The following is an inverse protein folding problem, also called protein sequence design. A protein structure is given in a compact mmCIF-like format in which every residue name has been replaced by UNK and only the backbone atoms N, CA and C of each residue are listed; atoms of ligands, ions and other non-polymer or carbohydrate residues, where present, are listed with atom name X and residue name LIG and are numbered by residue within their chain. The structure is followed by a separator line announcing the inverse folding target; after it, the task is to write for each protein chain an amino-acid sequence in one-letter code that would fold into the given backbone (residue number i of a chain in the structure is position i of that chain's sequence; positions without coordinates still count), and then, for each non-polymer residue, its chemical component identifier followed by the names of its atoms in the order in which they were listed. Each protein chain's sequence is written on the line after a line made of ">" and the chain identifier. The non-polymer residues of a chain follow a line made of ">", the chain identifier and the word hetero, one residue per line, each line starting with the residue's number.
data_IF_015064493802
#
_entry.id   IF_015064493802
#
_cell.length_a   1.000
_cell.length_b   1.000
_cell.length_c   1.000
_cell.angle_alpha   90.00
_cell.angle_beta   90.00
_cell.angle_gamma   90.00
#
_symmetry.space_group_name_H-M   'P 1'
#
loop_
_entity.id
_entity.type
_entity.pdbx_description
1 polymer ?
#
# COMPACT_ATOMS: atom_id res chain seq x y z
N UNK A 1 8.73 34.72 -1.32
CA UNK A 1 8.14 34.19 -0.14
C UNK A 1 8.12 33.19 0.26
N UNK A 2 8.40 32.66 1.82
CA UNK A 2 8.81 31.73 1.80
C UNK A 2 7.10 31.37 2.76
N UNK A 3 6.92 29.59 2.50
CA UNK A 3 5.57 29.21 2.97
C UNK A 3 5.65 29.22 4.64
N UNK A 4 4.33 29.44 5.23
CA UNK A 4 4.36 29.66 6.45
C UNK A 4 3.26 28.57 7.02
N UNK A 5 3.29 27.87 6.22
CA UNK A 5 2.38 26.39 6.65
C UNK A 5 2.28 25.44 5.55
N UNK A 6 2.13 23.69 5.79
CA UNK A 6 2.31 22.92 5.32
C UNK A 6 1.26 22.11 5.87
N UNK A 7 0.91 21.37 4.49
CA UNK A 7 -0.20 20.22 5.28
C UNK A 7 0.06 18.50 4.87
N UNK A 8 0.04 17.53 5.04
CA UNK A 8 0.72 16.26 4.48
C UNK A 8 -0.63 15.29 5.24
N UNK A 9 -1.00 14.64 4.21
CA UNK A 9 -1.70 13.04 4.43
C UNK A 9 -0.71 11.74 4.34
N UNK A 10 -1.02 11.33 5.35
CA UNK A 10 -0.07 9.84 5.63
C UNK A 10 -0.92 8.57 5.51
N UNK A 11 -0.81 8.21 5.06
CA UNK A 11 -1.48 6.74 5.15
C UNK A 11 -0.29 5.31 5.97
N UNK A 12 -0.47 4.89 6.19
CA UNK A 12 0.34 3.70 7.38
C UNK A 12 -0.83 2.46 7.02
N UNK A 13 0.32 1.72 6.31
CA UNK A 13 0.09 0.24 6.19
C UNK A 13 0.79 -0.79 7.25
N UNK A 14 0.03 -1.68 7.64
CA UNK A 14 1.02 -2.95 7.96
C UNK A 14 0.09 -4.49 8.03
N UNK A 15 0.60 -5.11 8.37
CA UNK A 15 -0.04 -6.63 8.25
C UNK A 15 -1.30 -6.32 9.47
N UNK A 16 -0.63 -5.86 10.70
CA UNK A 16 -1.25 -6.34 12.02
C UNK A 16 -1.34 -4.45 12.48
N UNK A 17 -2.45 -4.28 13.35
CA UNK A 17 -2.98 -3.21 13.48
C UNK A 17 -2.05 -2.51 14.93
N UNK A 18 -1.21 -3.49 15.73
CA UNK A 18 -0.08 -3.10 16.12
C UNK A 18 0.81 -2.56 15.77
N UNK A 19 1.24 -2.81 14.20
CA UNK A 19 2.17 -2.29 13.57
C UNK A 19 2.26 -0.92 13.63
N UNK A 20 0.85 -0.99 12.62
CA UNK A 20 0.66 0.94 12.41
C UNK A 20 0.39 1.25 13.83
N UNK A 21 0.11 1.12 15.07
CA UNK A 21 0.13 2.16 15.77
C UNK A 21 1.87 1.80 16.09
N UNK A 22 2.72 1.15 16.37
CA UNK A 22 4.21 1.71 16.01
C UNK A 22 4.66 2.38 14.95
N UNK A 23 4.04 2.16 14.30
CA UNK A 23 4.78 3.24 13.15
C UNK A 23 4.13 4.42 13.20
N UNK A 24 2.83 4.76 13.41
CA UNK A 24 2.38 6.33 14.10
C UNK A 24 3.02 6.97 15.29
N UNK A 25 3.56 6.47 15.68
CA UNK A 25 4.11 6.34 17.14
C UNK A 25 5.28 6.92 16.84
N UNK A 26 6.02 6.34 15.96
CA UNK A 26 7.49 6.81 15.06
C UNK A 26 7.33 7.79 14.36
N UNK A 27 6.18 8.13 13.67
CA UNK A 27 5.83 9.18 13.29
C UNK A 27 5.85 10.38 13.54
N UNK A 28 4.76 10.30 14.49
CA UNK A 28 4.89 11.49 15.30
C UNK A 28 5.92 11.89 16.47
N UNK A 29 6.82 10.96 16.93
CA UNK A 29 7.88 11.43 16.95
C UNK A 29 8.81 12.25 16.28
N UNK A 30 8.90 11.92 14.82
CA UNK A 30 10.00 12.56 14.47
C UNK A 30 9.26 13.80 13.68
N UNK A 31 8.13 13.77 13.71
CA UNK A 31 7.43 15.16 13.06
C UNK A 31 7.32 16.35 14.54
N UNK A 32 7.31 15.90 15.98
CA UNK A 32 7.61 16.58 17.02
C UNK A 32 9.38 17.20 17.26
N UNK A 33 10.09 15.54 16.90
CA UNK A 33 11.52 16.48 16.85
C UNK A 33 11.98 17.71 15.99
N UNK A 34 11.11 17.40 14.29
CA UNK A 34 11.38 18.46 13.25
C UNK A 34 10.71 19.47 13.87
N UNK A 35 9.63 19.92 14.52
CA UNK A 35 9.18 21.03 14.88
C UNK A 35 9.69 21.53 15.64
N UNK A 36 10.34 20.87 16.96
CA UNK A 36 11.21 21.42 17.95
C UNK A 36 12.69 21.80 16.92
N UNK A 37 13.40 21.29 16.64
CA UNK A 37 14.22 21.99 15.78
C UNK A 37 14.65 22.79 14.68
N UNK A 38 12.92 23.43 14.64
CA UNK A 38 12.70 24.43 13.31
C UNK A 38 12.03 25.77 14.04
N UNK A 39 11.74 25.61 15.05
CA UNK A 39 11.11 26.58 16.01
C UNK A 39 9.57 26.33 15.51
N UNK A 40 9.07 25.52 15.13
CA UNK A 40 7.79 25.64 14.36
C UNK A 40 6.72 24.63 15.35
N UNK A 41 5.67 24.73 14.88
CA UNK A 41 4.66 24.12 15.73
C UNK A 41 3.84 22.64 14.57
N UNK A 42 3.52 21.38 14.89
CA UNK A 42 2.48 20.94 14.15
C UNK A 42 1.81 19.98 15.19
N UNK A 43 0.65 19.99 14.38
CA UNK A 43 -0.99 19.30 14.59
C UNK A 43 -1.05 17.87 14.07
N UNK A 44 -1.29 16.90 14.60
CA UNK A 44 -1.64 15.87 14.13
C UNK A 44 -2.92 15.42 14.40
N UNK A 45 -3.79 15.27 13.14
CA UNK A 45 -5.06 14.48 12.91
C UNK A 45 -5.29 13.50 12.70
N UNK A 46 -5.92 12.81 13.56
CA UNK A 46 -6.28 11.28 13.10
C UNK A 46 -7.79 11.18 12.14
N UNK A 47 -6.95 10.60 10.73
CA UNK A 47 -8.42 10.99 9.88
C UNK A 47 -9.19 9.66 9.57
N UNK A 48 -8.57 8.90 9.77
CA UNK A 48 -9.50 7.11 9.59
C UNK A 48 -8.68 6.32 9.75
N UNK A 49 -8.73 4.66 10.43
CA UNK A 49 -8.35 3.79 10.69
C UNK A 49 -9.48 2.59 9.72
N UNK A 50 -8.34 1.27 9.23
CA UNK A 50 -9.42 -0.07 9.01
C UNK A 50 -9.34 -0.92 9.81
N UNK A 51 -10.05 -1.48 10.47
CA UNK A 51 -9.72 -2.91 11.53
C UNK A 51 -8.77 -3.98 10.42
N UNK A 52 -8.62 -4.42 11.23
CA UNK A 52 -8.04 -5.91 11.14
C UNK A 52 -8.30 -6.51 10.04
N UNK A 53 -8.35 -6.98 8.72
CA UNK A 53 -8.57 -8.21 7.85
C UNK A 53 -9.08 -9.72 8.78
N UNK A 54 -10.51 -9.65 8.96
CA UNK A 54 -10.88 -11.18 9.13
C UNK A 54 -10.88 -11.95 8.40
N UNK A 55 -9.92 -12.94 7.80
CA UNK A 55 -10.52 -13.95 6.87
C UNK A 55 -11.49 -15.00 6.92
N UNK A 56 -12.62 -15.00 5.64
CA UNK A 56 -13.60 -16.23 5.88
C UNK A 56 -12.69 -17.55 5.01
N UNK A 57 -12.02 -18.19 5.59
CA UNK A 57 -11.50 -19.33 5.04
C UNK A 57 -12.26 -19.96 4.58
N UNK A 58 -13.60 -20.50 4.76
CA UNK A 58 -14.62 -21.10 4.49
C UNK A 58 -15.07 -20.73 2.84
N UNK A 59 -15.22 -19.43 2.75
CA UNK A 59 -15.38 -18.91 1.91
C UNK A 59 -14.58 -18.94 0.86
N UNK A 60 -13.42 -18.12 1.29
CA UNK A 60 -11.81 -18.39 0.58
C UNK A 60 -11.89 -20.02 0.11
N UNK A 61 -11.58 -20.75 1.02
CA UNK A 61 -11.43 -21.94 0.30
C UNK A 61 -12.47 -22.01 -1.12
N UNK A 62 -14.07 -21.90 -1.05
CA UNK A 62 -14.86 -22.36 -1.68
C UNK A 62 -14.43 -21.31 -2.90
N UNK A 63 -14.25 -20.42 -3.15
CA UNK A 63 -13.98 -19.29 -4.41
C UNK A 63 -12.35 -19.80 -5.14
N UNK A 64 -11.47 -20.29 -4.33
CA UNK A 64 -9.54 -20.95 -4.77
C UNK A 64 -10.72 -22.13 -5.38
N UNK A 65 -11.36 -23.22 -4.85
CA UNK A 65 -11.78 -24.47 -5.70
C UNK A 65 -12.44 -23.78 -6.94
N UNK A 66 -13.54 -23.11 -6.75
CA UNK A 66 -13.83 -22.22 -8.13
C UNK A 66 -13.28 -21.78 -9.36
N UNK A 67 -11.94 -21.13 -8.60
CA UNK A 67 -11.23 -20.62 -9.95
C UNK A 67 -10.46 -21.25 -10.20
N UNK A 68 -9.75 -22.21 -8.94
CA UNK A 68 -8.99 -23.49 -9.82
C UNK A 68 -10.14 -24.59 -10.90
N UNK A 69 -11.22 -24.85 -10.52
CA UNK A 69 -11.89 -25.35 -11.37
C UNK A 69 -11.63 -25.00 -12.65
N UNK A 70 -12.23 -23.60 -13.13
CA UNK A 70 -11.63 -23.24 -14.44
C UNK A 70 -10.57 -22.96 -14.99
N UNK A 71 -9.59 -22.88 -14.03
CA UNK A 71 -7.82 -22.46 -14.44
C UNK A 71 -7.88 -21.20 -14.79
N UNK A 72 -6.42 -20.91 -15.80
CA UNK A 72 -6.57 -19.96 -16.34
C UNK A 72 -6.80 -19.78 -18.03
N UNK A 73 -7.18 -18.89 -18.82
CA UNK A 73 -7.49 -19.35 -20.20
C UNK A 73 -6.21 -19.55 -21.11
N UNK A 74 -6.35 -20.58 -21.78
CA UNK A 74 -5.10 -20.89 -22.89
C UNK A 74 -5.15 -19.87 -23.44
N UNK A 75 -3.52 -19.26 -23.80
CA UNK A 75 -3.23 -17.91 -24.32
C UNK A 75 -2.46 -18.67 -25.63
N UNK A 76 -3.10 -17.55 -26.54
CA UNK A 76 -2.70 -18.20 -27.91
C UNK A 76 -1.23 -17.32 -28.20
N UNK A 77 -0.43 -17.27 -29.43
CA UNK A 77 0.51 -17.01 -29.57
C UNK A 77 0.60 -15.10 -29.70
N UNK A 78 -0.39 -14.74 -30.14
CA UNK A 78 -0.68 -13.14 -30.75
C UNK A 78 -0.68 -12.73 -29.66
N UNK A 79 -1.28 -13.23 -28.45
CA UNK A 79 -1.91 -13.25 -27.14
C UNK A 79 -0.70 -12.62 -26.50
N UNK A 80 0.28 -13.83 -26.45
CA UNK A 80 1.51 -13.46 -25.46
C UNK A 80 2.76 -12.72 -26.27
N UNK A 81 2.66 -12.42 -27.16
CA UNK A 81 3.41 -11.23 -28.39
C UNK A 81 3.00 -9.96 -28.15
N UNK A 82 1.78 -9.51 -27.65
CA UNK A 82 1.32 -8.15 -27.29
C UNK A 82 1.26 -7.97 -25.73
N UNK A 83 0.93 -9.16 -24.78
CA UNK A 83 1.59 -9.09 -23.81
C UNK A 83 3.10 -9.08 -23.50
N UNK A 84 4.18 -9.15 -24.38
CA UNK A 84 5.57 -9.28 -24.51
C UNK A 84 5.86 -7.45 -24.75
N UNK A 85 4.79 -6.95 -25.38
CA UNK A 85 5.04 -5.42 -26.49
C UNK A 85 4.55 -4.89 -24.91
N UNK A 86 3.41 -4.93 -24.13
CA UNK A 86 3.22 -4.37 -23.24
C UNK A 86 4.88 -4.35 -21.84
N UNK A 87 5.07 -5.54 -21.87
CA UNK A 87 5.96 -5.93 -20.25
C UNK A 87 7.06 -5.25 -21.36
N UNK A 88 7.05 -4.86 -22.45
CA UNK A 88 7.93 -3.96 -22.60
C UNK A 88 8.61 -2.30 -22.28
N UNK A 89 6.84 -2.32 -22.48
CA UNK A 89 6.37 -0.93 -22.10
C UNK A 89 6.84 -0.27 -20.61
N UNK A 90 7.40 -1.44 -19.75
CA UNK A 90 7.61 -1.26 -18.03
C UNK A 90 8.77 -0.75 -17.40
N UNK A 91 9.66 0.06 -16.84
CA UNK A 91 10.75 0.41 -16.48
C UNK A 91 11.14 -1.00 -15.85
N UNK A 92 12.81 -0.83 -15.49
CA UNK A 92 13.10 -1.99 -14.56
C UNK A 92 12.50 -2.04 -13.47
N UNK A 93 12.37 -0.85 -12.52
CA UNK A 93 11.75 -0.51 -11.55
C UNK A 93 10.21 -1.34 -11.72
N UNK A 94 9.51 -1.47 -12.32
CA UNK A 94 8.15 -1.69 -12.84
C UNK A 94 8.17 -3.52 -12.47
N UNK A 95 9.64 -3.52 -13.12
CA UNK A 95 9.55 -5.39 -13.32
C UNK A 95 9.89 -5.93 -12.25
N UNK A 96 10.26 -4.97 -10.89
CA UNK A 96 10.88 -5.94 -9.90
C UNK A 96 9.70 -6.08 -8.78
N UNK A 97 8.66 -6.76 -8.78
CA UNK A 97 7.77 -6.84 -7.84
C UNK A 97 6.70 -8.23 -8.18
N UNK A 98 7.23 -9.67 -8.17
CA UNK A 98 6.20 -10.60 -7.65
C UNK A 98 6.76 -11.34 -6.82
#
# INVERSE_FOLDING_TARGET
>A
MVQAQAEVLYLIRAPEMTDVQHIYDRVAKIAEGAALMTETTVECRFDKACSSYLPNRTLENAMYHALSHFGTPEWNSEELAFAKQIQATLTPNDRQTV
#
